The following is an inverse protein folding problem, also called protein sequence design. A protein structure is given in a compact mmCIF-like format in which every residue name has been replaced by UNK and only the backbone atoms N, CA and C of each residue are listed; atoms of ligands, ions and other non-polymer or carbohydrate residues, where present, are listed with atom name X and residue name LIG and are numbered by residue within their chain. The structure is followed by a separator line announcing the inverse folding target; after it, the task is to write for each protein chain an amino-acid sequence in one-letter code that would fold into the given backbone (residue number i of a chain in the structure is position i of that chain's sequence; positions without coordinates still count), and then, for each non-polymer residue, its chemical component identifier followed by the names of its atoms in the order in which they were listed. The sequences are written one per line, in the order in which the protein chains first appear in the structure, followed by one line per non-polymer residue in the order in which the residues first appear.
data_IF_792646690509
#
_entry.id   IF_792646690509
#
_cell.length_a   1.000
_cell.length_b   1.000
_cell.length_c   1.000
_cell.angle_alpha   90.00
_cell.angle_beta   90.00
_cell.angle_gamma   90.00
#
_symmetry.space_group_name_H-M   'P 1'
#
loop_
_entity.id
_entity.type
_entity.pdbx_description
1 polymer ?
#
# COMPACT_ATOMS: atom_id res chain seq x y z
N UNK A 1 18.18 -38.34 -48.84
CA UNK A 1 17.44 -37.17 -49.52
C UNK A 1 16.16 -37.68 -48.23
N UNK A 2 15.79 -36.21 -47.50
CA UNK A 2 14.75 -35.70 -46.96
C UNK A 2 13.15 -36.50 -47.25
N UNK A 3 12.06 -36.69 -46.36
CA UNK A 3 11.77 -35.61 -45.50
C UNK A 3 11.04 -36.34 -44.24
N UNK A 4 11.05 -36.04 -43.32
CA UNK A 4 9.38 -35.54 -42.56
C UNK A 4 8.19 -35.82 -42.67
N UNK A 5 7.39 -36.23 -41.74
CA UNK A 5 6.39 -35.37 -41.18
C UNK A 5 6.25 -35.99 -39.95
N UNK A 6 5.82 -35.35 -38.52
CA UNK A 6 5.65 -35.14 -37.23
C UNK A 6 4.08 -35.05 -37.28
N UNK A 7 3.64 -35.46 -36.48
CA UNK A 7 2.07 -35.16 -35.93
C UNK A 7 2.19 -35.74 -34.25
N UNK A 8 2.15 -34.84 -33.54
CA UNK A 8 2.04 -34.17 -31.74
C UNK A 8 0.61 -34.35 -31.84
N UNK A 9 0.05 -35.07 -31.36
CA UNK A 9 -1.10 -34.43 -30.55
C UNK A 9 -1.44 -35.08 -28.96
N UNK A 10 -1.07 -34.43 -27.99
CA UNK A 10 -2.04 -34.78 -26.54
C UNK A 10 -1.68 -36.16 -25.77
N UNK A 11 -0.96 -35.65 -24.99
CA UNK A 11 -1.59 -36.34 -23.53
C UNK A 11 -0.40 -36.11 -22.30
N UNK A 12 -0.25 -34.19 -22.42
CA UNK A 12 0.84 -34.15 -21.18
C UNK A 12 -0.07 -33.49 -20.07
N UNK A 13 -0.25 -34.04 -18.80
CA UNK A 13 0.25 -33.68 -17.78
C UNK A 13 -0.96 -32.38 -17.48
N UNK A 14 -1.95 -32.83 -16.71
CA UNK A 14 -2.64 -32.22 -15.51
C UNK A 14 -1.41 -32.45 -14.35
N UNK A 15 -1.04 -31.32 -14.44
CA UNK A 15 -0.05 -30.81 -13.29
C UNK A 15 -0.62 -29.64 -12.79
N UNK A 16 -0.85 -29.91 -11.42
CA UNK A 16 -0.59 -29.35 -10.39
C UNK A 16 -1.66 -27.53 -10.16
N UNK A 17 -3.13 -28.14 -9.68
CA UNK A 17 -3.47 -27.43 -8.96
C UNK A 17 -2.82 -27.15 -7.75
N UNK A 18 -3.10 -25.60 -7.72
CA UNK A 18 -2.90 -24.13 -6.25
C UNK A 18 -1.91 -25.04 -4.93
N UNK A 19 -0.53 -24.79 -5.23
CA UNK A 19 -0.19 -24.53 -3.82
C UNK A 19 1.13 -23.90 -4.12
N UNK A 20 0.59 -21.98 -4.47
CA UNK A 20 1.48 -20.94 -4.23
C UNK A 20 1.43 -20.51 -2.99
N UNK A 21 1.90 -20.74 -1.81
CA UNK A 21 2.01 -20.24 -0.53
C UNK A 21 2.62 -18.84 -0.95
N UNK A 22 1.68 -17.48 -1.39
CA UNK A 22 2.45 -16.64 -1.76
C UNK A 22 3.25 -16.30 -0.37
N UNK A 23 4.30 -16.56 0.23
CA UNK A 23 5.28 -16.45 1.10
C UNK A 23 4.79 -14.77 1.04
N UNK A 24 4.66 -13.80 1.63
CA UNK A 24 4.41 -12.20 1.91
C UNK A 24 5.82 -11.90 2.30
N UNK A 25 6.37 -11.17 1.55
CA UNK A 25 8.08 -10.60 1.73
C UNK A 25 7.94 -10.31 2.96
N UNK A 26 9.41 -10.69 3.85
CA UNK A 26 9.68 -10.35 4.97
C UNK A 26 9.88 -8.84 5.84
N UNK A 27 9.94 -8.45 6.85
CA UNK A 27 10.50 -6.72 7.03
C UNK A 27 11.37 -6.51 6.49
N UNK A 28 12.73 -7.00 6.36
CA UNK A 28 13.99 -6.88 5.72
C UNK A 28 13.80 -6.87 4.35
N UNK A 29 12.89 -7.62 3.73
CA UNK A 29 13.07 -7.54 2.01
C UNK A 29 12.43 -6.66 1.64
N UNK A 30 10.91 -5.95 3.10
CA UNK A 30 10.35 -4.57 2.28
C UNK A 30 11.11 -3.45 2.33
N UNK A 31 12.00 -3.15 3.36
CA UNK A 31 12.76 -2.40 4.35
C UNK A 31 13.87 -2.25 3.17
N UNK A 32 14.65 -3.07 2.32
CA UNK A 32 15.66 -2.77 1.09
C UNK A 32 14.45 -2.93 -0.27
N UNK A 33 13.59 -3.30 -0.73
CA UNK A 33 13.04 -3.11 -1.54
C UNK A 33 12.66 -1.39 -1.55
N UNK A 34 12.29 -1.08 -0.11
CA UNK A 34 11.63 0.47 0.03
C UNK A 34 12.95 1.34 -0.76
N UNK A 35 13.84 1.01 0.44
CA UNK A 35 15.10 1.49 0.12
C UNK A 35 15.44 1.93 -1.30
N UNK A 36 16.01 0.61 -2.38
CA UNK A 36 15.80 0.88 -3.69
C UNK A 36 15.50 1.78 -3.87
N UNK A 37 13.88 1.55 -3.88
CA UNK A 37 12.76 2.21 -4.72
C UNK A 37 12.84 3.82 -4.47
N UNK A 38 13.16 4.16 -3.21
CA UNK A 38 13.68 6.00 -3.00
C UNK A 38 14.78 6.31 -3.41
N UNK A 39 15.93 5.61 -3.28
CA UNK A 39 17.11 5.53 -4.30
C UNK A 39 17.29 5.71 -5.68
N UNK A 40 15.68 4.82 -6.49
CA UNK A 40 15.18 5.14 -7.76
C UNK A 40 15.08 6.30 -8.18
N UNK A 41 14.39 6.64 -7.36
CA UNK A 41 13.40 8.25 -7.46
C UNK A 41 14.61 9.48 -6.82
N UNK A 42 15.02 9.40 -6.23
CA UNK A 42 16.06 10.22 -5.81
C UNK A 42 16.99 10.45 -7.56
N UNK A 43 17.84 9.35 -8.23
CA UNK A 43 17.82 9.31 -9.24
C UNK A 43 17.24 10.00 -10.47
N UNK A 44 15.97 9.78 -10.11
CA UNK A 44 15.16 10.27 -11.41
C UNK A 44 14.99 11.75 -11.21
N UNK A 45 14.90 11.64 -9.70
CA UNK A 45 14.50 13.15 -9.58
C UNK A 45 16.21 14.24 -8.59
N UNK A 46 16.99 14.45 -9.27
CA UNK A 46 17.75 15.03 -8.18
C UNK A 46 17.76 16.48 -7.73
N UNK A 47 16.97 17.30 -8.41
CA UNK A 47 16.72 18.22 -7.21
C UNK A 47 15.77 18.17 -6.08
N UNK A 48 14.88 16.47 -5.93
CA UNK A 48 14.41 16.48 -4.97
C UNK A 48 15.53 16.00 -3.65
N UNK A 49 15.23 16.47 -2.50
CA UNK A 49 15.95 15.90 -1.36
C UNK A 49 14.91 14.66 -0.46
N UNK A 50 15.15 13.75 -1.38
CA UNK A 50 14.31 12.82 -0.42
C UNK A 50 14.49 12.29 1.16
N UNK A 51 15.99 13.14 1.30
CA UNK A 51 16.38 12.48 3.40
C UNK A 51 16.37 10.89 3.41
N UNK A 52 16.63 10.28 2.02
CA UNK A 52 16.74 8.77 2.04
C UNK A 52 17.63 8.32 3.72
N UNK A 53 18.58 8.84 4.47
CA UNK A 53 19.25 8.66 5.52
C UNK A 53 18.38 9.01 6.82
N UNK A 54 17.06 9.43 6.14
CA UNK A 54 16.76 9.98 7.79
C UNK A 54 15.28 8.23 7.63
N UNK A 55 15.20 7.17 6.32
CA UNK A 55 14.47 6.34 6.31
C UNK A 55 12.97 6.53 6.77
N UNK A 56 12.39 7.29 6.16
CA UNK A 56 11.04 8.03 7.02
C UNK A 56 9.88 6.72 6.52
N UNK A 57 10.42 6.36 5.42
CA UNK A 57 9.44 5.04 5.07
C UNK A 57 9.22 3.85 6.22
N UNK A 58 10.69 3.90 6.92
CA UNK A 58 10.94 2.42 7.84
C UNK A 58 9.86 2.52 8.70
N UNK A 59 8.70 3.27 9.50
CA UNK A 59 7.85 3.17 10.69
C UNK A 59 6.67 2.48 9.84
N UNK A 60 6.57 3.05 8.08
CA UNK A 60 5.24 2.31 8.02
C UNK A 60 5.86 0.74 7.10
N UNK A 61 6.52 0.60 7.26
CA UNK A 61 7.12 -0.95 7.06
C UNK A 61 7.57 -1.56 8.49
N UNK A 62 7.44 -1.26 9.09
CA UNK A 62 7.30 -1.71 10.48
C UNK A 62 5.78 -2.44 11.14
N UNK A 63 4.91 -1.60 10.30
CA UNK A 63 3.74 -1.02 10.81
C UNK A 63 2.95 -2.08 10.43
N UNK A 64 3.07 -2.33 8.80
CA UNK A 64 2.85 -3.35 8.08
C UNK A 64 3.53 -4.99 8.49
N UNK A 65 4.56 -5.28 8.69
CA UNK A 65 5.02 -5.96 8.96
C UNK A 65 4.49 -6.54 10.21
N UNK A 66 3.88 -5.48 11.58
CA UNK A 66 3.52 -6.04 12.59
C UNK A 66 1.94 -6.44 12.13
N UNK A 67 0.96 -6.02 11.30
CA UNK A 67 -0.22 -6.32 10.74
C UNK A 67 0.14 -7.85 10.17
N UNK A 68 1.11 -8.29 9.40
CA UNK A 68 1.33 -9.25 8.84
C UNK A 68 1.41 -10.44 9.64
N UNK A 69 2.24 -10.25 10.89
CA UNK A 69 1.83 -10.92 12.10
C UNK A 69 0.71 -11.35 12.84
N UNK A 70 0.07 -10.32 12.92
CA UNK A 70 -0.79 -10.22 13.77
C UNK A 70 -2.36 -10.46 13.38
N UNK A 71 -2.50 -10.52 11.80
CA UNK A 71 -3.54 -10.60 11.49
C UNK A 71 -3.96 -11.74 10.21
N UNK A 72 -4.67 -12.62 10.27
CA UNK A 72 -4.58 -13.85 9.07
C UNK A 72 -4.33 -12.69 8.24
N UNK A 73 -4.09 -13.51 6.72
CA UNK A 73 -3.99 -12.69 5.89
C UNK A 73 -5.47 -12.54 4.95
N UNK A 74 -7.04 -12.79 5.49
CA UNK A 74 -7.93 -12.54 4.82
C UNK A 74 -8.05 -11.14 5.05
N UNK A 75 -8.26 -10.78 7.00
CA UNK A 75 -8.39 -9.80 7.84
C UNK A 75 -7.32 -8.60 7.30
N UNK A 76 -6.20 -9.23 7.09
CA UNK A 76 -5.13 -8.18 6.65
C UNK A 76 -5.42 -7.83 5.26
N UNK A 77 -5.79 -8.48 4.06
CA UNK A 77 -5.94 -8.14 3.03
C UNK A 77 -7.58 -6.92 2.96
N UNK A 78 -8.21 -7.22 4.23
CA UNK A 78 -9.70 -6.68 4.00
C UNK A 78 -9.12 -5.14 4.86
N UNK A 79 -7.99 -5.19 5.63
CA UNK A 79 -8.00 -3.93 6.44
C UNK A 79 -6.85 -3.11 5.54
N UNK A 80 -6.06 -3.96 4.07
CA UNK A 80 -5.24 -3.16 3.51
C UNK A 80 -6.30 -2.62 2.21
N UNK A 81 -7.58 -3.47 1.86
CA UNK A 81 -8.84 -2.23 1.17
C UNK A 81 -9.21 -1.27 1.57
N UNK A 82 -8.89 -0.93 3.00
CA UNK A 82 -10.30 0.41 3.53
C UNK A 82 -8.61 1.06 3.64
N UNK A 83 -7.49 1.10 4.03
CA UNK A 83 -6.42 2.03 3.36
C UNK A 83 -6.07 2.24 1.87
N UNK A 84 -6.64 1.40 1.08
CA UNK A 84 -5.82 1.72 -0.12
C UNK A 84 -7.41 2.71 -1.04
N UNK A 85 -8.64 2.39 -0.08
CA UNK A 85 -9.52 3.51 -0.36
C UNK A 85 -9.29 4.81 0.30
N UNK A 86 -8.73 4.76 1.14
CA UNK A 86 -8.37 6.04 1.86
C UNK A 86 -7.57 6.84 1.54
N UNK A 87 -6.40 6.11 0.96
CA UNK A 87 -5.77 6.83 -0.07
C UNK A 87 -6.26 7.65 -1.77
N UNK A 88 -6.62 6.46 -2.16
CA UNK A 88 -7.53 6.60 -3.66
C UNK A 88 -8.46 8.34 -2.92
N UNK A 89 -9.16 8.63 -2.08
CA UNK A 89 -9.87 9.78 -1.64
C UNK A 89 -8.93 10.59 -1.08
N UNK A 90 -7.76 10.43 -0.88
CA UNK A 90 -6.67 11.17 -0.95
C UNK A 90 -6.63 11.78 0.50
N UNK A 91 -6.97 10.92 1.39
CA UNK A 91 -7.72 11.28 2.82
C UNK A 91 -8.21 12.20 3.25
N UNK A 92 -9.64 12.39 2.52
CA UNK A 92 -10.84 12.92 2.86
C UNK A 92 -10.86 13.04 4.19
N UNK A 93 -12.05 14.01 4.80
CA UNK A 93 -12.36 13.85 6.35
C UNK A 93 -13.24 12.59 6.51
N UNK A 94 -14.30 12.52 5.47
CA UNK A 94 -14.99 11.35 5.52
C UNK A 94 -14.86 10.20 5.31
N UNK A 95 -13.19 10.06 3.95
CA UNK A 95 -12.69 8.96 3.97
C UNK A 95 -12.32 8.45 5.24
N UNK A 96 -11.59 9.59 6.05
CA UNK A 96 -10.86 9.12 6.99
C UNK A 96 -11.45 8.50 8.25
N UNK A 97 -12.65 9.23 8.39
CA UNK A 97 -14.15 9.05 9.21
C UNK A 97 -14.42 7.34 9.10
N UNK A 98 -14.38 7.31 7.78
CA UNK A 98 -14.91 6.25 7.74
C UNK A 98 -14.30 5.04 6.93
N UNK A 99 -12.60 5.27 7.22
CA UNK A 99 -11.77 3.99 7.10
C UNK A 99 -11.67 3.59 8.57
N UNK A 100 -11.63 4.65 9.46
CA UNK A 100 -11.42 4.23 11.25
C UNK A 100 -12.85 3.35 11.51
N UNK A 101 -14.31 4.00 10.97
CA UNK A 101 -15.44 3.28 11.63
C UNK A 101 -15.39 1.44 10.76
N UNK A 102 -14.70 1.72 9.93
CA UNK A 102 -14.58 -0.24 9.21
C UNK A 102 -13.71 -0.35 9.86
N UNK A 103 -12.13 -0.09 10.07
CA UNK A 103 -11.15 -0.82 10.75
C UNK A 103 -11.56 -0.83 12.42
N UNK A 104 -12.58 -0.45 13.43
CA UNK A 104 -13.11 -0.60 14.23
C UNK A 104 -13.93 -1.99 14.56
N UNK A 105 -15.04 -1.82 13.15
CA UNK A 105 -15.62 -2.93 13.00
C UNK A 105 -15.02 -4.31 12.76
N UNK A 106 -14.31 -4.25 11.73
CA UNK A 106 -12.93 -5.44 11.34
C UNK A 106 -12.52 -5.85 12.52
N UNK A 107 -11.68 -5.00 13.74
CA UNK A 107 -10.26 -5.71 14.58
C UNK A 107 -10.78 -5.27 16.01
N UNK A 108 -12.25 -4.91 16.69
CA UNK A 108 -12.72 -4.72 17.93
C UNK A 108 -13.19 -5.78 18.66
N UNK A 109 -13.44 -6.67 17.82
CA UNK A 109 -14.09 -7.87 18.13
C UNK A 109 -13.18 -8.94 18.21
N UNK A 110 -11.96 -8.87 17.40
CA UNK A 110 -11.15 -10.16 18.09
C UNK A 110 -9.44 -10.15 17.89
N UNK A 111 -9.13 -8.65 17.63
CA UNK A 111 -7.81 -8.16 17.66
C UNK A 111 -7.75 -6.42 18.31
N UNK A 112 -8.53 -6.12 19.61
CA UNK A 112 -8.10 -5.00 20.44
C UNK A 112 -6.84 -4.23 20.19
N UNK A 113 -5.79 -5.14 20.41
CA UNK A 113 -4.49 -4.83 20.74
C UNK A 113 -3.58 -3.86 19.52
N UNK A 114 -4.68 -4.89 18.18
CA UNK A 114 -4.01 -4.11 16.79
C UNK A 114 -4.89 -2.83 16.79
N UNK A 115 -6.54 -2.72 16.73
CA UNK A 115 -7.06 -2.00 17.17
C UNK A 115 -6.41 -0.54 17.73
N UNK A 116 -5.88 -0.72 18.68
CA UNK A 116 -4.95 0.37 19.65
C UNK A 116 -3.84 0.94 18.68
N UNK A 117 -3.13 -0.31 18.06
CA UNK A 117 -2.29 0.31 17.55
C UNK A 117 -2.74 1.11 16.47
N UNK A 118 -3.60 0.65 15.18
CA UNK A 118 -3.58 1.16 14.51
C UNK A 118 -4.19 2.61 14.95
N UNK A 119 -4.78 3.02 15.85
CA UNK A 119 -5.66 4.06 16.16
C UNK A 119 -4.24 4.70 16.55
N UNK A 120 -3.35 4.57 17.16
CA UNK A 120 -2.44 4.99 17.67
C UNK A 120 -1.33 5.87 16.88
N UNK A 121 -0.80 4.85 15.36
CA UNK A 121 0.23 4.93 14.33
C UNK A 121 -0.59 6.01 13.29
N UNK A 122 -1.66 5.67 13.06
CA UNK A 122 -2.70 5.97 11.62
C UNK A 122 -3.84 7.54 12.49
N UNK A 123 -4.46 6.95 13.18
CA UNK A 123 -5.12 7.77 13.57
C UNK A 123 -5.30 8.89 14.11
N UNK A 124 -4.51 8.88 15.29
CA UNK A 124 -3.60 10.12 16.30
C UNK A 124 -3.35 11.28 14.88
N UNK A 125 -2.79 10.94 13.63
CA UNK A 125 -2.89 11.88 13.31
C UNK A 125 -3.74 12.81 12.04
N UNK A 126 -4.78 12.41 12.46
CA UNK A 126 -6.14 12.65 11.76
C UNK A 126 -5.91 14.04 11.37
N UNK A 127 -5.26 14.87 12.59
CA UNK A 127 -5.05 16.30 11.75
C UNK A 127 -4.28 16.39 10.93
N UNK A 128 -3.20 15.79 10.60
CA UNK A 128 -1.84 15.97 9.66
C UNK A 128 -2.86 15.56 8.39
N UNK A 129 -3.88 14.73 8.17
CA UNK A 129 -4.20 14.32 7.06
C UNK A 129 -4.97 15.02 6.75
N UNK A 130 -6.12 16.15 7.58
CA UNK A 130 -6.93 17.10 7.36
C UNK A 130 -6.02 18.05 6.64
N UNK A 131 -5.07 18.28 6.84
CA UNK A 131 -3.93 19.57 6.07
C UNK A 131 -3.44 19.23 4.80
N UNK A 132 -3.01 17.49 4.78
CA UNK A 132 -2.34 16.73 3.87
C UNK A 132 -3.79 16.85 2.78
N UNK A 133 -4.99 16.81 3.02
CA UNK A 133 -6.08 16.81 1.82
C UNK A 133 -5.89 18.20 1.63
N UNK A 134 -6.08 19.43 2.17
CA UNK A 134 -6.49 20.59 1.64
C UNK A 134 -5.02 20.83 1.09
N UNK A 135 -3.90 20.54 1.32
CA UNK A 135 -2.52 20.78 0.08
C UNK A 135 -3.28 20.24 -1.02
N UNK A 136 -3.41 18.59 -1.36
CA UNK A 136 -3.60 18.05 -1.98
C UNK A 136 -4.84 18.68 -3.21
N UNK A 137 -5.64 19.12 -2.51
CA UNK A 137 -7.42 20.03 -3.24
C UNK A 137 -6.47 21.14 -3.71
N UNK A 138 -5.59 21.56 -3.46
CA UNK A 138 -4.77 23.13 -3.42
C UNK A 138 -3.98 22.73 -4.76
N UNK A 139 -3.28 22.04 -4.68
CA UNK A 139 -2.34 21.44 -5.83
C UNK A 139 -3.25 20.97 -7.44
N UNK A 140 -4.47 20.69 -7.42
CA UNK A 140 -5.36 20.73 -8.20
C UNK A 140 -6.18 21.78 -8.93
N UNK A 141 -6.14 23.00 -8.15
CA UNK A 141 -6.61 24.75 -8.08
C UNK A 141 -5.57 25.07 -8.80
N UNK A 142 -4.02 24.62 -8.79
CA UNK A 142 -2.77 25.31 -9.55
C UNK A 142 -3.11 25.60 -11.01
N UNK A 143 -3.93 24.96 -11.07
CA UNK A 143 -4.40 24.75 -13.04
C UNK A 143 -4.78 25.83 -13.49
N UNK A 144 -5.87 26.16 -12.62
CA UNK A 144 -6.63 27.50 -13.01
C UNK A 144 -6.26 29.05 -13.07
N UNK A 145 -5.37 29.19 -12.37
CA UNK A 145 -4.84 30.76 -12.01
C UNK A 145 -3.83 30.94 -12.92
N UNK A 146 -3.65 30.69 -13.91
CA UNK A 146 -2.86 31.26 -15.28
C UNK A 146 -3.97 31.54 -16.19
N UNK A 147 -4.63 32.45 -16.29
CA UNK A 147 -5.12 33.16 -17.70
C UNK A 147 -5.66 32.57 -18.41
N UNK A 148 -7.08 32.22 -18.94
CA UNK A 148 -7.86 31.94 -20.12
C UNK A 148 -9.12 31.56 -20.21
N UNK A 149 -9.80 32.79 -19.87
CA UNK A 149 -11.50 32.83 -20.29
C UNK A 149 -12.12 31.50 -20.29
N UNK A 150 -12.59 31.53 -19.16
CA UNK A 150 -14.57 30.61 -18.76
C UNK A 150 -15.04 31.82 -19.40
#
# INVERSE_FOLDING_TARGET
MSASTTNDAANVSSSSAADSEQKLPSREEQLAAMTARVEELQKQNPSADLKIEQKWWAPSVDFGSFLQDALPQEISAQFNAIFAKLIQDKFAPEAVAEARKQSRELLQAEYPEVLERVEETVFKNEGQFAELYRHLQGVDSIGCAAGGNC
#
